data_IF_560676640284
#
_entry.id   IF_560676640284
#
_cell.length_a   1.000
_cell.length_b   1.000
_cell.length_c   1.000
_cell.angle_alpha   90.00
_cell.angle_beta   90.00
_cell.angle_gamma   90.00
#
_symmetry.space_group_name_H-M   'P 1'
#
loop_
_entity.id
_entity.type
_entity.pdbx_description
1 polymer ?
#
# COMPACT_ATOMS: atom_id res chain seq x y z
N UNK A 1 -1.90 -11.94 -20.95
CA UNK A 1 -2.20 -10.40 -20.73
C UNK A 1 -0.77 -10.72 -20.11
N UNK A 2 -0.19 -9.43 -20.17
CA UNK A 2 1.27 -9.49 -19.50
C UNK A 2 1.50 -8.33 -18.59
N UNK A 3 1.49 -8.82 -17.63
CA UNK A 3 1.42 -7.76 -16.02
C UNK A 3 2.62 -6.73 -16.14
N UNK A 4 2.57 -5.93 -15.30
CA UNK A 4 3.37 -4.63 -15.19
C UNK A 4 4.43 -5.45 -14.08
N UNK A 5 5.35 -4.85 -13.69
CA UNK A 5 6.54 -4.97 -13.16
C UNK A 5 5.63 -4.93 -11.43
N UNK A 6 5.32 -3.73 -11.68
CA UNK A 6 4.55 -2.92 -9.93
C UNK A 6 3.35 -4.23 -9.79
N UNK A 7 2.17 -4.30 -10.91
CA UNK A 7 1.87 -5.75 -10.82
C UNK A 7 1.95 -6.84 -10.32
N UNK A 8 3.29 -7.44 -10.57
CA UNK A 8 4.00 -8.57 -9.80
C UNK A 8 3.71 -8.32 -8.53
N UNK A 9 4.64 -7.22 -8.15
CA UNK A 9 4.90 -7.06 -6.84
C UNK A 9 3.64 -6.98 -5.81
N UNK A 10 2.74 -6.24 -6.09
CA UNK A 10 1.35 -6.16 -5.44
C UNK A 10 0.58 -7.57 -5.37
N UNK A 11 0.38 -8.62 -6.82
CA UNK A 11 0.05 -9.38 -6.33
C UNK A 11 0.85 -10.56 -5.40
N UNK A 12 2.03 -10.54 -5.30
CA UNK A 12 2.81 -11.36 -4.03
C UNK A 12 2.47 -11.28 -2.59
N UNK A 13 2.57 -9.39 -2.89
CA UNK A 13 2.29 -8.77 -1.48
C UNK A 13 0.76 -8.72 -0.94
N UNK A 14 -0.27 -9.21 -1.67
CA UNK A 14 -1.60 -9.27 -1.60
C UNK A 14 -1.67 -10.90 -1.39
N UNK A 15 -0.75 -12.09 -1.74
CA UNK A 15 -0.94 -13.10 -1.18
C UNK A 15 -0.62 -13.86 -0.03
N UNK A 16 0.54 -12.30 0.04
CA UNK A 16 1.00 -12.54 1.75
C UNK A 16 -0.27 -12.40 3.06
N UNK A 17 -0.79 -11.30 2.62
CA UNK A 17 -1.76 -10.59 3.28
C UNK A 17 -2.81 -11.91 3.52
N UNK A 18 -3.19 -12.37 2.39
CA UNK A 18 -4.27 -13.52 2.83
C UNK A 18 -3.75 -14.56 3.68
N UNK A 19 -2.46 -14.90 3.00
CA UNK A 19 -1.59 -15.90 4.12
C UNK A 19 -2.33 -15.40 5.61
N UNK A 20 -1.69 -14.40 6.09
CA UNK A 20 -1.42 -14.05 7.65
C UNK A 20 -3.03 -13.82 7.96
N UNK A 21 -3.80 -13.37 7.32
CA UNK A 21 -5.42 -13.41 7.84
C UNK A 21 -5.61 -11.95 7.86
N UNK A 22 -4.80 -11.05 7.36
CA UNK A 22 -4.79 -9.51 7.43
C UNK A 22 -6.19 -8.52 6.81
N UNK A 23 -6.78 -7.75 7.70
CA UNK A 23 -7.60 -6.86 6.51
C UNK A 23 -7.36 -6.12 6.05
N UNK A 24 -8.04 -5.86 4.52
CA UNK A 24 -6.77 -5.12 3.42
C UNK A 24 -8.38 -4.80 2.63
N UNK A 25 -7.82 -3.43 2.05
CA UNK A 25 -8.12 -3.02 0.63
C UNK A 25 -7.76 -1.91 -0.27
N UNK A 26 -8.08 -1.87 -1.25
CA UNK A 26 -6.82 -0.74 -2.18
C UNK A 26 -7.93 0.53 -1.89
N UNK A 27 -7.21 1.50 -2.11
CA UNK A 27 -8.28 3.15 -1.50
C UNK A 27 -8.18 3.81 -3.15
N UNK A 28 -9.41 3.96 -3.46
CA UNK A 28 -9.67 4.27 -4.43
C UNK A 28 -9.51 6.34 -4.54
N UNK A 29 -8.83 6.62 -5.20
CA UNK A 29 -8.02 8.15 -5.16
C UNK A 29 -8.91 8.67 -6.40
N UNK A 30 -9.62 8.86 -6.40
CA UNK A 30 -10.55 9.18 -7.62
C UNK A 30 -11.53 10.97 -7.84
N UNK A 31 -10.37 11.70 -7.24
CA UNK A 31 -11.30 12.65 -6.99
C UNK A 31 -11.57 13.28 -5.29
N UNK A 32 -12.02 12.58 -4.96
CA UNK A 32 -12.41 12.42 -3.31
C UNK A 32 -11.90 12.15 -2.29
N UNK A 33 -11.01 12.47 -1.33
CA UNK A 33 -9.93 11.73 -0.67
C UNK A 33 -8.39 12.13 -1.11
N UNK A 34 -7.58 11.51 -0.05
CA UNK A 34 -6.10 11.91 0.12
C UNK A 34 -5.20 11.49 -1.53
N UNK A 35 -4.86 12.05 -1.84
CA UNK A 35 -3.78 11.72 -3.02
C UNK A 35 -2.49 11.29 -2.17
N UNK A 36 -1.83 10.23 -2.79
CA UNK A 36 -0.57 9.69 -2.50
C UNK A 36 -0.59 8.72 -1.57
N UNK A 37 -2.04 8.15 -1.15
CA UNK A 37 -2.21 7.31 -0.24
C UNK A 37 -1.45 5.83 -1.30
N UNK A 38 -1.35 4.82 -0.13
CA UNK A 38 -0.78 3.59 -0.25
C UNK A 38 -1.75 2.97 -1.61
N UNK A 39 -1.21 2.04 -2.23
CA UNK A 39 -1.66 1.22 -3.30
C UNK A 39 -2.60 0.21 -2.30
N UNK A 40 -1.98 -0.20 -0.88
CA UNK A 40 -2.91 -1.27 -0.54
C UNK A 40 -2.86 -0.40 1.29
N UNK A 41 -4.11 -1.03 1.48
CA UNK A 41 -4.30 0.12 3.36
C UNK A 41 -4.85 -1.35 3.99
N UNK A 42 -4.40 -1.58 5.38
CA UNK A 42 -5.42 -2.42 6.07
C UNK A 42 -5.27 -2.40 7.49
N UNK A 43 -5.06 -3.32 7.91
CA UNK A 43 -4.75 -3.88 9.77
C UNK A 43 -4.82 -5.38 10.06
N UNK A 44 -3.26 -5.52 10.61
CA UNK A 44 -3.50 -6.46 11.24
C UNK A 44 -2.89 -6.84 12.88
N UNK A 45 -4.08 -7.36 13.40
CA UNK A 45 -3.76 -7.80 15.00
C UNK A 45 -3.50 -6.56 15.42
N UNK A 46 -4.30 -5.29 15.37
CA UNK A 46 -4.47 -4.01 15.77
C UNK A 46 -3.75 -3.22 15.10
N UNK A 47 -2.94 -3.49 14.40
CA UNK A 47 -1.92 -2.59 13.64
C UNK A 47 -2.13 -2.13 12.36
N UNK A 48 -2.76 -0.50 12.49
CA UNK A 48 -3.25 -0.10 10.95
C UNK A 48 -1.13 0.20 9.85
N UNK A 49 -1.51 -0.60 8.62
CA UNK A 49 -0.22 -0.54 7.77
C UNK A 49 -0.84 0.20 6.55
N UNK A 50 0.01 0.49 5.63
CA UNK A 50 0.09 1.17 4.26
C UNK A 50 1.43 0.32 3.54
N UNK A 51 0.88 0.35 2.74
CA UNK A 51 1.77 -0.83 1.58
C UNK A 51 2.10 -0.24 0.08
N UNK A 52 2.90 0.50 -0.14
CA UNK A 52 3.29 1.27 -1.48
C UNK A 52 4.65 0.40 -1.87
N UNK A 53 3.32 0.02 -3.52
CA UNK A 53 4.12 -1.33 -4.18
C UNK A 53 5.03 -0.56 -4.97
N UNK A 54 6.61 -0.34 -5.59
CA UNK A 54 7.21 -0.11 -6.45
C UNK A 54 8.09 -1.34 -6.69
N UNK A 55 8.31 -1.69 -7.93
CA UNK A 55 9.34 -2.10 -9.01
C UNK A 55 10.57 -1.56 -9.02
N UNK A 56 11.80 -2.44 -8.80
CA UNK A 56 12.68 -1.84 -9.55
C UNK A 56 13.54 -0.47 -8.73
N UNK A 57 14.33 0.41 -9.35
CA UNK A 57 14.59 1.52 -8.54
C UNK A 57 13.48 2.41 -8.65
N UNK A 58 12.68 2.47 -9.05
CA UNK A 58 11.03 3.15 -8.43
C UNK A 58 10.45 3.53 -7.18
N UNK A 59 10.85 5.08 -6.88
CA UNK A 59 10.61 5.56 -5.48
C UNK A 59 9.58 6.31 -5.43
N UNK A 60 9.07 6.44 -3.89
CA UNK A 60 7.50 6.53 -4.00
C UNK A 60 7.47 7.89 -4.50
N UNK A 61 6.30 9.09 -4.71
CA UNK A 61 6.41 10.21 -4.68
C UNK A 61 6.18 10.92 -3.54
N UNK A 62 6.79 12.12 -3.36
CA UNK A 62 6.70 13.06 -2.07
C UNK A 62 5.43 12.67 -1.45
N UNK A 63 4.11 12.79 -2.32
CA UNK A 63 3.12 12.58 -1.56
C UNK A 63 2.72 11.54 -0.64
N UNK A 64 3.49 10.22 -1.28
CA UNK A 64 3.11 8.88 -0.81
C UNK A 64 4.30 8.80 0.14
N UNK A 65 5.00 9.25 0.29
CA UNK A 65 6.09 9.22 1.23
C UNK A 65 5.75 10.01 2.59
N UNK A 66 4.65 11.30 2.58
CA UNK A 66 3.94 11.71 3.56
C UNK A 66 3.34 10.83 4.38
N UNK A 67 2.37 10.65 3.35
CA UNK A 67 1.55 9.69 4.15
C UNK A 67 1.83 8.57 4.69
N UNK A 68 3.14 7.39 4.20
CA UNK A 68 3.91 6.35 4.74
C UNK A 68 4.04 7.31 5.91
N UNK A 69 5.07 8.22 5.96
CA UNK A 69 5.07 8.61 7.42
C UNK A 69 4.76 9.15 8.25
N UNK A 70 3.24 9.80 8.02
CA UNK A 70 2.33 9.90 8.56
C UNK A 70 1.64 8.38 9.12
N UNK A 71 1.79 7.72 8.78
CA UNK A 71 1.43 6.21 9.44
C UNK A 71 1.99 5.53 10.35
N UNK A 72 3.11 6.03 9.96
CA UNK A 72 4.29 5.78 11.22
C UNK A 72 4.76 6.48 12.16
N UNK A 73 3.98 7.50 12.19
CA UNK A 73 4.02 8.32 13.47
C UNK A 73 2.74 8.15 14.34
N UNK A 74 1.92 7.33 13.13
CA UNK A 74 0.52 6.59 14.27
C UNK A 74 0.93 5.25 14.69
N UNK A 75 2.20 5.02 14.63
CA UNK A 75 2.00 3.61 15.24
C UNK A 75 1.88 2.23 14.14
N UNK A 76 1.44 3.00 12.87
CA UNK A 76 1.26 1.56 11.92
C UNK A 76 2.59 1.38 11.33
#
# INVERSE_FOLDING_TARGET
>A
MVMTPEAKVKKKVVAQLKEMGAYYFYPVTGGYGFSGVPDIVGCYKGIFFGIECKAGSNKPTALQDKNLTDIRKQKG
#
